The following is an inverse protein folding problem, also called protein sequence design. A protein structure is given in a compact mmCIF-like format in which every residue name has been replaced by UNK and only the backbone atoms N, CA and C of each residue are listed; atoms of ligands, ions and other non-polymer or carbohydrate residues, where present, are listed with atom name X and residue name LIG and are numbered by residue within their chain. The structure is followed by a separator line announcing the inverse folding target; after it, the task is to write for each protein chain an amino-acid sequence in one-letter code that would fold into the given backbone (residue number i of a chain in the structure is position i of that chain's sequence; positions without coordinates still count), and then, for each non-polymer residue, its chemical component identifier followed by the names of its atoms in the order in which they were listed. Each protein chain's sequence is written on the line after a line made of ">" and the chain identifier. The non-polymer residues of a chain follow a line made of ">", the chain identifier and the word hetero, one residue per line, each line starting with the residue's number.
data_IF_361202393330
#
_entry.id   IF_361202393330
#
_cell.length_a   1.000
_cell.length_b   1.000
_cell.length_c   1.000
_cell.angle_alpha   90.00
_cell.angle_beta   90.00
_cell.angle_gamma   90.00
#
_symmetry.space_group_name_H-M   'P 1'
#
loop_
_entity.id
_entity.type
_entity.pdbx_description
1 polymer ?
#
# COMPACT_ATOMS: atom_id res chain seq x y z
N UNK A 1 5.62 -19.03 33.70
CA UNK A 1 5.13 -18.32 32.42
C UNK A 1 6.21 -16.95 32.02
N UNK A 2 7.04 -16.98 31.50
CA UNK A 2 8.14 -15.93 31.36
C UNK A 2 7.41 -14.76 30.41
N UNK A 3 6.89 -13.73 30.71
CA UNK A 3 6.52 -12.83 29.89
C UNK A 3 6.99 -12.25 28.73
N UNK A 4 7.14 -12.74 27.72
CA UNK A 4 7.62 -12.11 26.60
C UNK A 4 7.66 -10.92 26.51
N UNK A 5 9.11 -10.13 26.09
CA UNK A 5 8.55 -8.66 26.43
C UNK A 5 8.66 -8.19 24.79
N UNK A 6 7.64 -7.53 24.94
CA UNK A 6 6.92 -7.45 23.78
C UNK A 6 8.30 -6.04 22.80
N UNK A 7 8.84 -6.26 21.76
CA UNK A 7 9.82 -5.67 21.17
C UNK A 7 9.28 -4.40 21.04
N UNK A 8 9.86 -3.14 22.01
CA UNK A 8 9.58 -1.86 22.10
C UNK A 8 9.56 -1.15 20.94
N UNK A 9 10.28 -1.56 20.25
CA UNK A 9 11.38 -0.72 18.70
C UNK A 9 10.11 -0.45 17.79
N UNK A 10 9.44 -1.47 17.25
CA UNK A 10 9.10 -1.81 16.22
C UNK A 10 7.44 -1.91 16.30
N UNK A 11 6.22 -0.96 15.82
CA UNK A 11 4.96 -1.16 15.60
C UNK A 11 4.56 -1.64 13.95
N UNK A 12 3.91 -2.55 14.03
CA UNK A 12 2.35 -3.22 12.99
C UNK A 12 1.85 -2.46 12.87
N UNK A 13 1.39 -1.81 11.36
CA UNK A 13 0.38 -1.12 11.21
C UNK A 13 -0.22 -1.82 10.21
N UNK A 14 -1.30 -2.28 9.97
CA UNK A 14 -2.43 -2.55 8.84
C UNK A 14 -3.28 -1.93 8.72
N UNK A 15 -3.87 -1.59 7.03
CA UNK A 15 -5.03 -1.32 6.97
C UNK A 15 -5.77 -2.54 6.24
N UNK A 16 -7.06 -2.60 6.37
CA UNK A 16 -8.07 -3.74 6.45
C UNK A 16 -9.33 -3.28 5.81
N UNK A 17 -9.41 -3.56 4.78
CA UNK A 17 -10.48 -3.91 3.97
C UNK A 17 -11.34 -4.91 3.49
N UNK A 18 -13.00 -5.09 3.60
CA UNK A 18 -13.12 -6.39 3.63
C UNK A 18 -12.39 -7.95 3.61
N UNK A 19 -11.20 -7.81 4.13
CA UNK A 19 -10.47 -9.06 4.73
C UNK A 19 -11.55 -10.03 4.95
N UNK A 20 -11.36 -11.01 4.14
CA UNK A 20 -10.97 -12.79 4.77
C UNK A 20 -10.91 -13.09 6.02
N UNK A 21 -11.91 -13.92 6.74
CA UNK A 21 -11.25 -14.63 7.57
C UNK A 21 -10.10 -15.02 7.99
N UNK A 22 -9.90 -16.01 6.79
CA UNK A 22 -8.37 -16.64 6.78
C UNK A 22 -7.18 -15.54 6.80
N UNK A 23 -7.65 -14.76 6.12
CA UNK A 23 -6.04 -13.51 6.13
C UNK A 23 -6.08 -12.87 7.25
N UNK A 24 -7.19 -12.96 8.29
CA UNK A 24 -6.96 -12.30 9.90
C UNK A 24 -6.27 -12.93 10.29
N UNK A 25 -6.84 -14.02 10.32
CA UNK A 25 -5.89 -15.32 11.14
C UNK A 25 -4.42 -14.66 10.95
N UNK A 26 -3.42 -14.98 9.83
CA UNK A 26 -2.40 -14.36 9.66
C UNK A 26 -1.93 -13.58 10.72
N UNK A 27 -3.10 -12.52 11.53
CA UNK A 27 -2.16 -11.55 11.64
C UNK A 27 -1.80 -11.86 13.26
N UNK A 28 -2.10 -13.39 13.73
CA UNK A 28 -1.50 -13.48 15.08
C UNK A 28 0.02 -13.47 15.01
N UNK A 29 0.27 -14.03 13.74
CA UNK A 29 2.22 -13.98 13.74
C UNK A 29 2.36 -12.61 14.47
N UNK A 30 1.70 -11.43 14.51
CA UNK A 30 2.61 -9.87 14.94
C UNK A 30 1.86 -9.97 16.47
N UNK A 31 1.28 -10.62 17.28
CA UNK A 31 1.61 -10.98 18.26
C UNK A 31 2.13 -10.10 20.10
N UNK A 32 3.75 -10.44 19.54
CA UNK A 32 4.89 -10.10 20.03
C UNK A 32 5.35 -8.57 19.54
N UNK A 33 4.50 -7.40 19.13
CA UNK A 33 5.02 -6.21 18.46
C UNK A 33 4.11 -5.66 19.20
N UNK A 34 3.92 -4.05 19.11
CA UNK A 34 2.94 -2.92 18.86
C UNK A 34 2.16 -3.15 17.68
N UNK A 35 0.75 -3.28 17.79
CA UNK A 35 0.14 -3.31 16.59
C UNK A 35 -1.29 -1.99 16.69
N UNK A 36 -1.23 -1.29 15.41
CA UNK A 36 -2.14 -0.39 14.77
C UNK A 36 -3.22 -0.53 13.54
N UNK A 37 -3.93 -0.81 13.63
CA UNK A 37 -4.85 -1.24 12.62
C UNK A 37 -5.94 -0.05 12.07
N UNK A 38 -6.33 0.09 11.22
CA UNK A 38 -7.33 0.99 10.67
C UNK A 38 -8.09 -0.06 9.80
N UNK A 39 -9.41 0.00 9.73
CA UNK A 39 -10.39 -0.63 9.43
C UNK A 39 -11.46 0.37 8.64
N UNK A 40 -11.34 0.16 6.96
CA UNK A 40 -11.89 0.96 6.32
C UNK A 40 -13.18 0.91 5.73
N UNK A 41 -13.90 0.52 6.82
CA UNK A 41 -15.37 -0.26 6.99
C UNK A 41 -16.20 0.29 8.40
N UNK A 42 -17.13 0.85 8.08
CA UNK A 42 -17.74 1.12 9.52
C UNK A 42 -18.61 0.03 10.22
N UNK A 43 -18.56 -0.92 10.94
CA UNK A 43 -18.42 -1.44 11.71
C UNK A 43 -18.39 -2.09 12.83
N UNK A 44 -19.58 -1.38 14.01
CA UNK A 44 -19.39 -1.86 15.87
C UNK A 44 -18.52 -2.53 16.10
N UNK A 45 -19.03 -4.09 15.41
CA UNK A 45 -19.18 -5.32 16.12
C UNK A 45 -17.47 -5.57 15.10
N UNK A 46 -16.86 -5.38 14.61
CA UNK A 46 -15.63 -5.74 14.06
C UNK A 46 -14.52 -5.54 14.78
N UNK A 47 -14.70 -4.83 15.99
CA UNK A 47 -13.47 -4.94 16.39
C UNK A 47 -13.18 -5.57 17.52
N UNK A 48 -14.24 -6.01 18.11
CA UNK A 48 -14.65 -7.36 18.62
C UNK A 48 -14.68 -8.76 18.16
N UNK A 49 -14.78 -9.11 17.20
CA UNK A 49 -14.65 -9.75 16.34
C UNK A 49 -13.42 -10.10 15.78
N UNK A 50 -12.23 -9.40 15.63
CA UNK A 50 -10.71 -9.50 15.55
C UNK A 50 -10.29 -9.63 16.89
N UNK A 51 -10.43 -9.44 18.01
CA UNK A 51 -10.13 -8.99 19.10
C UNK A 51 -9.73 -10.63 19.42
N UNK A 52 -11.58 -11.82 18.89
CA UNK A 52 -11.77 -12.77 19.32
C UNK A 52 -10.94 -14.22 18.36
N UNK A 53 -10.36 -13.71 17.04
CA UNK A 53 -9.98 -14.02 16.01
C UNK A 53 -8.35 -14.20 16.61
N UNK A 54 -7.76 -12.77 16.88
CA UNK A 54 -6.19 -13.09 17.11
C UNK A 54 -5.70 -12.47 18.40
N UNK A 55 -6.64 -13.01 19.61
CA UNK A 55 -6.04 -13.33 21.01
C UNK A 55 -5.52 -12.30 21.79
N UNK A 56 -5.09 -11.18 20.59
CA UNK A 56 -4.04 -9.98 21.80
C UNK A 56 -4.63 -8.52 21.44
N UNK A 57 -4.40 -7.82 22.02
CA UNK A 57 -4.23 -6.09 22.66
C UNK A 57 -3.91 -5.33 20.85
N UNK A 58 -4.62 -4.92 20.78
CA UNK A 58 -4.09 -4.16 19.24
C UNK A 58 -4.81 -2.43 19.20
N UNK A 59 -4.26 -1.64 19.18
CA UNK A 59 -5.03 -0.40 18.56
C UNK A 59 -5.49 -0.42 17.47
N UNK A 60 -7.04 0.26 17.58
CA UNK A 60 -8.01 0.06 16.79
C UNK A 60 -8.67 1.45 15.97
N UNK A 61 -8.65 1.55 14.68
CA UNK A 61 -9.57 2.99 14.06
C UNK A 61 -10.29 2.12 12.91
N UNK A 62 -10.98 3.24 12.60
CA UNK A 62 -12.28 2.93 11.88
C UNK A 62 -12.70 3.99 10.51
N UNK A 63 -12.64 3.93 9.72
CA UNK A 63 -13.40 5.25 8.89
C UNK A 63 -14.97 4.67 8.40
N UNK A 64 -16.27 5.92 8.35
CA UNK A 64 -17.45 5.20 7.82
C UNK A 64 -17.34 4.84 6.47
N UNK A 65 -16.81 4.93 5.98
CA UNK A 65 -16.32 4.47 4.33
C UNK A 65 -14.50 4.49 4.00
N UNK A 66 -14.34 3.55 2.71
CA UNK A 66 -13.42 3.63 2.66
C UNK A 66 -12.52 5.04 2.01
N UNK A 67 -11.28 5.16 2.70
CA UNK A 67 -10.58 6.39 2.61
C UNK A 67 -9.23 6.32 1.31
N UNK A 68 -9.10 5.11 1.24
CA UNK A 68 -7.89 4.89 0.32
C UNK A 68 -6.82 4.45 1.15
N UNK A 69 -6.08 3.56 0.28
CA UNK A 69 -4.93 3.19 1.03
C UNK A 69 -3.84 4.21 1.60
N UNK A 70 -3.22 5.52 1.04
CA UNK A 70 -2.50 6.17 1.17
C UNK A 70 -3.15 7.12 2.15
N UNK A 71 -4.44 7.56 2.50
CA UNK A 71 -4.99 8.33 3.46
C UNK A 71 -5.17 7.57 5.06
N UNK A 72 -5.41 6.58 4.74
CA UNK A 72 -5.26 5.11 5.79
C UNK A 72 -3.87 4.85 6.54
N UNK A 73 -2.96 4.70 5.49
CA UNK A 73 -1.69 4.53 6.08
C UNK A 73 -0.82 5.71 6.64
N UNK A 74 -1.24 6.93 6.06
CA UNK A 74 -0.63 7.95 6.93
C UNK A 74 -1.06 8.39 8.02
N UNK A 75 -3.17 8.00 8.62
CA UNK A 75 -3.20 8.02 9.30
C UNK A 75 -2.32 7.22 10.16
N UNK A 76 -1.81 5.91 9.73
CA UNK A 76 -1.62 5.11 10.88
C UNK A 76 -0.45 4.96 11.19
N UNK A 77 0.40 5.36 9.97
CA UNK A 77 2.27 5.99 10.61
C UNK A 77 2.28 7.56 11.39
N UNK A 78 1.22 8.71 11.75
CA UNK A 78 1.37 9.51 12.25
C UNK A 78 0.72 9.02 13.69
N UNK A 79 0.54 7.79 14.07
CA UNK A 79 -0.05 7.21 15.52
C UNK A 79 1.20 6.50 15.69
N UNK A 80 2.32 6.38 15.13
CA UNK A 80 3.47 5.73 15.34
C UNK A 80 4.43 5.95 16.31
N UNK A 81 4.65 5.56 17.45
CA UNK A 81 5.66 6.33 18.34
C UNK A 81 7.04 5.29 19.14
N UNK A 82 7.50 4.24 18.09
CA UNK A 82 8.33 3.49 17.82
C UNK A 82 9.36 4.15 16.85
N UNK A 83 10.70 3.52 17.16
CA UNK A 83 11.61 3.44 15.61
C UNK A 83 11.20 3.07 14.55
N UNK A 84 11.15 2.21 14.53
CA UNK A 84 10.64 1.49 13.25
C UNK A 84 8.80 1.11 13.32
N UNK A 85 8.38 1.15 11.89
CA UNK A 85 7.37 1.00 11.59
C UNK A 85 7.65 -0.35 10.29
N UNK A 86 6.57 -1.60 11.24
CA UNK A 86 6.49 -2.80 9.60
C UNK A 86 5.14 -2.01 9.21
N UNK A 87 4.89 -1.77 7.73
CA UNK A 87 4.09 -1.41 7.02
C UNK A 87 3.87 -2.97 6.30
N UNK A 88 2.48 -3.77 6.63
CA UNK A 88 1.96 -4.76 5.94
C UNK A 88 0.77 -5.06 5.49
N UNK A 89 0.41 -6.12 4.79
CA UNK A 89 -1.22 -6.80 4.70
C UNK A 89 -1.42 -7.79 5.08
N UNK A 90 -2.55 -8.10 5.42
CA UNK A 90 -3.19 -9.45 6.09
C UNK A 90 -2.74 -10.75 5.19
N UNK A 91 -2.55 -10.30 3.76
CA UNK A 91 -2.18 -11.79 2.79
C UNK A 91 -0.31 -11.63 2.99
N UNK A 92 0.02 -11.58 3.91
CA UNK A 92 1.72 -11.38 3.94
C UNK A 92 1.78 -12.40 5.27
N UNK A 93 2.67 -13.11 5.09
CA UNK A 93 3.35 -14.20 5.83
C UNK A 93 4.79 -14.20 6.00
N UNK A 94 5.54 -13.67 7.59
CA UNK A 94 6.42 -13.45 8.04
C UNK A 94 6.76 -13.52 9.30
N UNK A 95 7.85 -14.45 9.88
CA UNK A 95 8.33 -14.71 10.95
C UNK A 95 8.74 -13.49 11.79
N UNK A 96 8.79 -13.94 13.41
CA UNK A 96 8.91 -12.56 13.88
C UNK A 96 10.47 -12.44 14.17
N UNK A 97 11.28 -13.72 13.99
CA UNK A 97 12.56 -13.77 13.99
C UNK A 97 13.24 -12.96 12.80
N UNK A 98 12.70 -12.97 11.12
CA UNK A 98 12.65 -12.39 10.23
C UNK A 98 12.54 -10.76 10.44
N UNK A 99 11.73 -10.80 10.97
CA UNK A 99 11.26 -8.89 11.42
C UNK A 99 12.48 -8.57 12.24
N UNK A 100 12.68 -8.66 13.54
CA UNK A 100 14.18 -8.66 13.74
C UNK A 100 15.11 -8.14 13.41
N UNK A 101 15.71 -9.36 12.17
CA UNK A 101 16.40 -9.49 11.54
C UNK A 101 16.28 -7.82 10.82
N UNK A 102 15.48 -7.95 9.94
CA UNK A 102 15.27 -6.27 8.80
C UNK A 102 15.48 -5.12 9.98
N UNK A 103 15.11 -5.19 11.20
CA UNK A 103 15.70 -4.03 11.85
C UNK A 103 16.77 -3.94 12.10
N UNK A 104 17.44 -5.23 12.81
CA UNK A 104 18.71 -5.40 12.73
C UNK A 104 19.72 -4.79 11.47
N UNK A 105 19.72 -5.18 10.35
CA UNK A 105 19.90 -4.50 9.14
C UNK A 105 19.87 -3.12 8.67
N UNK A 106 18.70 -2.86 8.81
CA UNK A 106 18.21 -1.62 9.10
C UNK A 106 18.93 -0.42 9.91
N UNK A 107 19.12 -0.83 11.16
CA UNK A 107 19.86 0.01 11.89
C UNK A 107 21.55 0.08 12.01
N UNK A 108 21.89 -0.81 11.01
CA UNK A 108 23.57 -0.73 10.40
C UNK A 108 23.33 0.09 9.36
N UNK A 109 22.52 0.43 8.72
CA UNK A 109 22.42 1.19 7.46
C UNK A 109 21.96 2.62 7.35
N UNK A 110 22.55 3.54 7.62
CA UNK A 110 22.41 4.89 8.19
C UNK A 110 21.67 6.02 7.30
N UNK A 111 22.06 5.34 5.68
CA UNK A 111 21.38 5.83 4.44
C UNK A 111 19.84 5.38 3.86
N UNK A 112 20.03 3.82 4.30
CA UNK A 112 18.79 3.09 4.44
C UNK A 112 17.04 3.66 5.55
N UNK A 113 15.72 4.01 4.89
CA UNK A 113 14.84 4.58 5.43
C UNK A 113 14.07 3.33 5.11
N UNK A 114 13.99 2.51 4.41
CA UNK A 114 13.33 1.09 3.91
C UNK A 114 13.84 -0.13 4.01
N UNK A 115 13.06 -1.07 4.40
CA UNK A 115 13.94 -2.33 3.97
C UNK A 115 13.06 -3.81 4.22
N UNK A 116 12.86 -4.22 2.55
CA UNK A 116 12.15 -5.04 2.56
C UNK A 116 12.57 -6.43 2.58
N UNK A 117 11.62 -7.53 2.95
CA UNK A 117 11.93 -9.33 2.35
C UNK A 117 12.03 -9.72 1.30
N UNK A 118 12.57 -10.41 1.27
CA UNK A 118 12.73 -11.08 -0.76
C UNK A 118 11.40 -11.84 -0.73
N UNK A 119 10.29 -11.82 -0.88
CA UNK A 119 8.73 -11.91 -1.30
C UNK A 119 9.27 -13.01 -2.52
N UNK A 120 9.79 -13.14 -3.04
CA UNK A 120 10.06 -13.74 -4.11
C UNK A 120 10.87 -15.47 -4.15
N UNK A 121 11.53 -15.60 -2.77
CA UNK A 121 12.31 -16.35 -3.18
C UNK A 121 13.40 -16.80 -3.98
N UNK A 122 13.82 -15.96 -5.57
CA UNK A 122 14.37 -16.42 -6.31
C UNK A 122 15.84 -15.53 -6.54
N UNK A 123 16.29 -15.21 -5.26
CA UNK A 123 17.70 -14.55 -5.24
C UNK A 123 18.37 -15.81 -4.68
N UNK A 124 19.40 -16.09 -5.95
CA UNK A 124 20.26 -17.37 -6.12
C UNK A 124 22.04 -16.73 -5.53
N UNK A 125 21.86 -15.30 -4.82
CA UNK A 125 23.21 -15.11 -4.39
C UNK A 125 23.04 -14.33 -3.19
N UNK A 126 23.23 -15.54 -2.20
CA UNK A 126 23.08 -15.57 -0.94
C UNK A 126 24.52 -14.57 -0.01
N UNK A 127 25.09 -14.36 -1.09
CA UNK A 127 26.57 -14.13 -0.06
C UNK A 127 26.25 -12.67 0.72
N UNK A 128 25.79 -11.83 0.19
CA UNK A 128 25.29 -10.07 0.68
C UNK A 128 24.35 -10.40 1.37
N UNK A 129 24.19 -10.09 2.54
CA UNK A 129 23.00 -10.07 3.42
C UNK A 129 22.02 -9.11 2.67
N UNK A 130 22.08 -7.87 1.90
CA UNK A 130 21.41 -7.25 1.42
C UNK A 130 21.62 -6.30 0.38
N UNK A 131 20.85 -5.86 -0.83
CA UNK A 131 20.84 -5.05 -1.66
C UNK A 131 20.62 -3.61 -1.76
N UNK A 132 20.93 -3.14 -2.06
CA UNK A 132 20.13 -1.57 -2.61
C UNK A 132 19.00 -1.65 -3.47
N UNK A 133 18.52 -0.98 -3.68
CA UNK A 133 17.37 -1.21 -5.10
C UNK A 133 16.82 0.56 -4.98
N UNK A 134 16.02 0.70 -6.41
CA UNK A 134 15.41 1.43 -6.79
C UNK A 134 14.13 1.66 -6.68
N UNK A 135 13.50 0.05 -7.11
CA UNK A 135 11.99 -0.23 -6.65
C UNK A 135 12.20 -1.35 -5.71
N UNK A 136 10.76 -1.75 -5.31
CA UNK A 136 10.24 -2.81 -4.00
C UNK A 136 9.25 -2.66 -3.32
N UNK A 137 8.46 -4.35 -3.56
CA UNK A 137 7.21 -4.46 -3.30
C UNK A 137 6.72 -3.65 -1.68
N UNK A 138 5.69 -3.09 -1.78
CA UNK A 138 5.42 -2.32 -0.63
C UNK A 138 4.21 -2.59 0.25
N UNK A 139 3.92 -3.94 -0.24
CA UNK A 139 3.20 -5.01 0.33
C UNK A 139 3.71 -5.61 1.71
N UNK A 140 5.21 -5.73 1.77
CA UNK A 140 5.60 -5.69 3.16
C UNK A 140 7.01 -5.14 3.45
N UNK A 141 7.40 -4.02 4.16
CA UNK A 141 8.05 -3.40 4.43
C UNK A 141 7.99 -2.63 5.90
N UNK A 142 9.78 -2.65 6.92
CA UNK A 142 10.18 -2.10 7.54
C UNK A 142 10.62 -0.78 7.54
N UNK A 143 10.27 0.43 7.74
CA UNK A 143 11.01 1.54 7.97
C UNK A 143 11.60 2.50 8.58
N UNK A 144 12.24 3.53 9.04
CA UNK A 144 13.06 4.14 9.76
C UNK A 144 11.75 5.51 9.52
N UNK A 145 10.98 5.63 10.83
CA UNK A 145 9.93 6.57 10.92
C UNK A 145 10.12 7.74 10.70
N UNK A 146 11.40 8.48 11.67
CA UNK A 146 11.67 9.72 11.45
C UNK A 146 12.56 10.30 10.17
N UNK A 147 13.22 9.31 9.22
CA UNK A 147 13.58 8.94 8.24
C UNK A 147 12.41 9.22 7.09
N UNK A 148 11.70 8.29 7.11
CA UNK A 148 10.21 8.47 6.29
C UNK A 148 9.48 9.69 6.53
N UNK A 149 9.48 9.90 7.73
CA UNK A 149 8.91 11.58 7.99
C UNK A 149 9.48 12.92 7.06
N UNK A 150 11.04 12.77 6.88
CA UNK A 150 11.35 13.54 6.42
C UNK A 150 11.01 13.61 4.84
N UNK A 151 11.34 13.13 4.43
CA UNK A 151 10.96 12.45 2.57
C UNK A 151 9.25 12.63 2.55
N UNK A 152 8.80 12.95 3.57
CA UNK A 152 6.90 12.76 3.53
C UNK A 152 6.35 11.39 3.46
N UNK A 153 5.29 11.03 3.72
CA UNK A 153 5.21 9.65 3.96
C UNK A 153 3.68 9.73 2.26
N UNK A 154 3.02 8.63 2.23
CA UNK A 154 2.04 8.45 1.06
C UNK A 154 1.81 9.97 0.68
N UNK A 155 1.45 9.97 -0.46
CA UNK A 155 1.40 11.29 -0.84
C UNK A 155 -0.46 10.80 -1.46
N UNK A 156 -1.41 11.74 -0.76
CA UNK A 156 -2.97 11.00 -0.57
C UNK A 156 -3.84 11.81 -1.31
N UNK A 157 -3.43 12.41 -2.72
CA UNK A 157 -4.26 12.30 -4.01
C UNK A 157 -4.34 10.90 -4.46
N UNK A 158 -3.39 10.02 -4.51
CA UNK A 158 -3.19 8.64 -4.92
C UNK A 158 -4.70 7.82 -3.48
N UNK A 159 -5.68 6.99 -3.88
CA UNK A 159 -6.70 6.68 -3.79
C UNK A 159 -6.06 5.11 -3.02
N UNK A 160 -5.30 4.61 -4.38
CA UNK A 160 -4.95 2.93 -4.49
C UNK A 160 -4.18 2.94 -5.44
N UNK A 161 -3.00 2.33 -5.43
CA UNK A 161 -2.03 2.36 -6.96
C UNK A 161 -1.27 3.70 -6.98
N UNK A 162 0.11 2.81 -7.56
CA UNK A 162 0.59 4.06 -7.56
C UNK A 162 1.49 5.21 -6.25
N UNK A 163 0.52 4.98 -5.45
CA UNK A 163 1.33 5.36 -3.93
C UNK A 163 3.07 5.16 -4.13
N UNK A 164 3.13 4.29 -4.07
CA UNK A 164 4.22 3.21 -3.22
C UNK A 164 5.03 3.25 -4.62
N UNK A 165 4.72 3.63 -5.84
CA UNK A 165 5.71 4.43 -7.30
C UNK A 165 5.85 5.78 -6.74
N UNK A 166 5.62 6.34 -6.21
CA UNK A 166 5.70 7.91 -6.24
C UNK A 166 6.43 8.37 -4.95
N UNK A 167 6.07 7.41 -3.79
CA UNK A 167 7.03 7.44 -3.00
C UNK A 167 8.18 6.78 -2.59
N UNK A 168 8.42 5.57 -3.86
CA UNK A 168 9.91 5.43 -4.08
C UNK A 168 10.90 6.42 -5.20
N UNK A 169 9.88 6.80 -6.01
CA UNK A 169 10.32 8.51 -6.75
C UNK A 169 11.00 9.19 -5.48
N UNK A 170 10.65 9.71 -4.89
CA UNK A 170 10.94 10.79 -4.13
C UNK A 170 11.79 10.08 -2.64
N UNK A 171 12.07 9.04 -2.35
CA UNK A 171 13.24 8.45 -1.61
C UNK A 171 14.31 8.35 -2.92
N UNK A 172 14.05 8.16 -3.71
CA UNK A 172 15.40 8.23 -4.83
C UNK A 172 16.12 8.80 -5.45
N UNK A 173 15.10 10.26 -5.12
CA UNK A 173 15.79 11.59 -5.50
C UNK A 173 16.01 12.30 -4.11
N UNK A 174 16.00 11.59 -3.14
CA UNK A 174 16.69 12.41 -1.51
C UNK A 174 17.56 11.18 -1.44
N UNK A 175 18.42 11.68 -0.17
CA UNK A 175 19.86 11.08 -0.01
C UNK A 175 19.91 9.95 0.59
N UNK A 176 18.19 9.17 1.24
CA UNK A 176 18.05 8.02 1.36
C UNK A 176 17.97 6.90 0.18
N UNK A 177 18.35 5.81 0.83
CA UNK A 177 18.03 4.21 0.16
C UNK A 177 17.25 3.57 0.78
N UNK A 178 16.33 3.17 -0.32
CA UNK A 178 15.71 1.40 0.14
C UNK A 178 16.72 -0.39 -0.24
N UNK A 179 16.42 -0.91 0.33
CA UNK A 179 17.24 -2.15 0.50
C UNK A 179 16.14 -2.98 0.59
N UNK A 180 16.88 -4.26 0.19
CA UNK A 180 15.88 -5.53 0.35
C UNK A 180 17.16 -6.51 0.98
N UNK A 181 16.62 -7.44 2.01
CA UNK A 181 17.38 -8.40 2.64
C UNK A 181 17.10 -9.60 1.93
N UNK A 182 18.23 -9.24 1.35
CA UNK A 182 18.66 -11.49 0.45
C UNK A 182 18.43 -12.28 1.64
N UNK A 183 18.76 -12.29 2.66
CA UNK A 183 18.34 -14.14 3.74
C UNK A 183 17.49 -13.57 4.77
N UNK A 184 16.13 -13.03 4.09
CA UNK A 184 14.69 -12.66 4.96
C UNK A 184 14.13 -12.69 3.79
N UNK A 185 13.46 -14.15 4.33
CA UNK A 185 12.18 -14.02 3.33
C UNK A 185 10.71 -14.14 3.74
N UNK A 186 9.58 -13.80 3.37
CA UNK A 186 7.93 -13.33 3.65
C UNK A 186 7.18 -13.92 1.97
N UNK A 187 6.74 -14.23 2.75
CA UNK A 187 5.46 -14.78 1.66
C UNK A 187 4.13 -13.92 1.34
N UNK A 188 3.55 -13.50 0.29
CA UNK A 188 3.15 -12.96 -0.26
C UNK A 188 1.74 -13.65 -1.06
N UNK A 189 0.79 -13.97 -0.27
CA UNK A 189 -0.39 -14.70 -1.14
C UNK A 189 -1.01 -14.11 -2.52
N UNK A 190 -0.69 -12.24 -2.75
CA UNK A 190 -0.74 -11.47 -3.89
C UNK A 190 -2.45 -11.30 -4.15
N UNK A 191 -2.97 -10.10 -3.71
CA UNK A 191 -4.47 -9.50 -4.14
C UNK A 191 -5.19 -10.32 -3.57
N UNK A 192 -5.24 -11.27 -2.20
CA UNK A 192 -6.20 -11.93 -1.27
C UNK A 192 -6.36 -11.32 -0.07
N UNK A 193 -5.58 -9.98 0.51
CA UNK A 193 -5.86 -8.98 1.34
C UNK A 193 -7.60 -8.79 1.26
N UNK A 194 -7.91 -8.37 0.57
CA UNK A 194 -9.45 -8.22 -0.01
C UNK A 194 -9.99 -9.45 -0.59
N UNK A 195 -11.56 -9.25 -0.08
CA UNK A 195 -12.66 -9.81 -1.24
C UNK A 195 -12.24 -9.71 -2.32
N UNK A 196 -12.50 -10.67 -3.16
CA UNK A 196 -12.73 -11.04 -4.80
C UNK A 196 -13.93 -10.65 -4.93
N UNK A 197 -14.35 -9.55 -5.94
CA UNK A 197 -15.52 -9.53 -6.71
C UNK A 197 -15.48 -8.41 -7.44
N UNK A 198 -16.63 -8.75 -8.56
CA UNK A 198 -16.35 -7.68 -9.94
C UNK A 198 -16.66 -6.26 -9.44
N UNK A 199 -17.03 -5.78 -8.18
CA UNK A 199 -17.27 -4.63 -7.90
C UNK A 199 -16.23 -4.20 -7.37
N UNK A 200 -15.07 -4.87 -6.98
CA UNK A 200 -13.70 -4.76 -6.19
C UNK A 200 -12.90 -4.52 -7.44
N UNK A 201 -13.00 -5.31 -8.21
CA UNK A 201 -12.07 -5.58 -9.44
C UNK A 201 -12.39 -3.98 -10.48
N UNK A 202 -13.57 -3.49 -11.00
CA UNK A 202 -13.72 -2.42 -11.08
C UNK A 202 -13.26 -1.07 -10.87
N UNK A 203 -13.72 -1.78 -8.92
CA UNK A 203 -12.88 -0.21 -8.16
C UNK A 203 -11.24 0.15 -8.47
N UNK A 204 -10.76 -1.02 -8.32
CA UNK A 204 -9.51 -1.18 -8.73
C UNK A 204 -8.90 -1.00 -10.14
N UNK A 205 -9.65 -0.81 -11.01
CA UNK A 205 -9.42 -0.68 -12.42
C UNK A 205 -9.32 0.99 -12.28
N UNK A 206 -10.34 1.24 -12.08
CA UNK A 206 -10.60 3.08 -12.26
C UNK A 206 -9.54 3.52 -11.29
N UNK A 207 -9.03 3.02 -10.11
CA UNK A 207 -8.11 3.78 -8.94
C UNK A 207 -6.55 3.29 -9.84
N UNK A 208 -6.34 2.29 -10.58
CA UNK A 208 -5.27 2.46 -11.06
C UNK A 208 -4.78 3.17 -12.57
N UNK A 209 -6.41 3.28 -13.21
CA UNK A 209 -5.79 3.94 -14.05
C UNK A 209 -5.64 5.82 -13.84
N UNK A 210 -6.49 5.84 -12.38
CA UNK A 210 -6.55 7.44 -11.99
C UNK A 210 -5.17 7.96 -11.49
N UNK A 211 -5.01 6.83 -11.08
CA UNK A 211 -2.92 6.33 -10.24
C UNK A 211 -2.24 6.85 -11.35
N UNK A 212 -2.34 6.08 -12.60
CA UNK A 212 -1.74 6.23 -13.27
C UNK A 212 -1.22 7.46 -14.23
N UNK A 213 -2.45 8.47 -14.69
CA UNK A 213 -2.26 9.68 -14.76
C UNK A 213 -2.25 10.86 -13.87
N UNK A 214 -2.27 10.25 -12.68
CA UNK A 214 -2.00 11.12 -11.74
C UNK A 214 -0.38 11.09 -11.56
N UNK A 215 0.39 10.10 -11.54
CA UNK A 215 1.49 9.98 -11.13
C UNK A 215 2.55 10.31 -12.61
N UNK A 216 1.72 10.31 -13.71
CA UNK A 216 2.42 11.09 -14.60
C UNK A 216 2.50 12.28 -14.69
N UNK A 217 1.29 13.32 -14.32
CA UNK A 217 0.85 14.54 -14.04
C UNK A 217 1.89 14.97 -12.95
N UNK A 218 2.20 14.13 -11.72
CA UNK A 218 3.37 15.27 -10.73
C UNK A 218 4.49 14.66 -11.03
N UNK A 219 4.86 13.66 -11.92
CA UNK A 219 5.70 13.55 -12.41
C UNK A 219 6.58 14.62 -13.72
N UNK A 220 5.29 14.91 -14.20
CA UNK A 220 5.77 15.68 -15.13
C UNK A 220 5.70 14.74 -16.95
N UNK A 221 5.49 13.85 -16.66
CA UNK A 221 5.60 13.21 -18.38
C UNK A 221 3.97 13.04 -18.32
N UNK A 222 3.15 13.74 -18.24
CA UNK A 222 1.82 13.71 -18.21
C UNK A 222 2.32 14.17 -20.01
N UNK A 223 1.37 13.45 -20.89
CA UNK A 223 0.66 14.27 -22.30
C UNK A 223 -0.46 14.35 -22.67
N UNK A 224 -1.18 15.28 -23.04
CA UNK A 224 -2.96 15.04 -23.25
C UNK A 224 -2.87 13.89 -24.37
N UNK A 225 -2.55 14.32 -25.33
CA UNK A 225 -2.57 13.62 -26.62
C UNK A 225 -2.67 12.06 -25.69
N UNK A 226 -1.86 11.19 -24.89
CA UNK A 226 -2.16 10.07 -24.62
C UNK A 226 -3.42 10.09 -23.80
N UNK A 227 -4.01 11.00 -22.65
CA UNK A 227 -5.06 11.08 -22.05
C UNK A 227 -6.55 10.61 -23.11
N UNK A 228 -6.06 11.94 -24.23
CA UNK A 228 -7.51 11.49 -25.34
C UNK A 228 -7.46 9.87 -26.18
N UNK A 229 -5.77 10.03 -26.43
CA UNK A 229 -5.55 8.45 -27.39
C UNK A 229 -6.33 7.63 -26.10
N UNK A 230 -6.44 7.28 -24.88
CA UNK A 230 -6.37 6.26 -24.20
C UNK A 230 -7.90 6.14 -23.85
N UNK A 231 -8.37 7.45 -24.27
CA UNK A 231 -9.80 7.52 -23.26
C UNK A 231 -10.58 6.58 -24.76
N UNK A 232 -10.60 7.49 -25.88
CA UNK A 232 -11.09 6.99 -27.50
C UNK A 232 -10.84 5.76 -27.66
N UNK A 233 -10.12 5.06 -27.41
CA UNK A 233 -9.79 3.71 -27.61
C UNK A 233 -10.77 3.03 -26.11
N UNK A 234 -10.39 3.16 -25.27
CA UNK A 234 -11.55 2.41 -23.79
C UNK A 234 -12.71 2.89 -24.81
N UNK A 235 -13.40 3.58 -25.24
CA UNK A 235 -14.27 3.99 -25.98
C UNK A 235 -14.91 2.88 -26.85
N UNK A 236 -13.98 2.85 -27.94
CA UNK A 236 -14.36 2.00 -28.98
C UNK A 236 -14.11 0.38 -28.58
N UNK A 237 -13.53 0.01 -27.67
CA UNK A 237 -13.48 -1.39 -26.99
C UNK A 237 -15.03 -1.63 -26.35
N UNK A 238 -15.05 -0.53 -25.55
CA UNK A 238 -16.64 -0.72 -24.70
C UNK A 238 -17.93 -0.92 -25.93
N UNK A 239 -17.46 -0.70 -27.33
CA UNK A 239 -19.13 -0.51 -27.74
C UNK A 239 -18.54 -1.88 -28.61
N UNK A 240 -17.26 -2.41 -28.90
CA UNK A 240 -16.99 -3.46 -29.91
C UNK A 240 -17.24 -4.81 -28.99
N UNK A 241 -16.76 -4.68 -27.17
CA UNK A 241 -16.94 -5.39 -26.87
C UNK A 241 -18.75 -5.64 -25.94
N UNK A 242 -19.16 -4.48 -25.71
CA UNK A 242 -20.52 -4.73 -26.03
C UNK A 242 -21.67 -5.39 -26.65
N UNK A 243 -20.88 -5.03 -28.19
CA UNK A 243 -21.98 -5.39 -29.56
C UNK A 243 -21.08 -6.56 -29.43
N UNK A 244 -20.22 -7.63 -28.81
CA UNK A 244 -19.84 -8.93 -28.97
C UNK A 244 -20.07 -9.67 -27.56
N UNK A 245 -21.15 -8.93 -26.65
CA UNK A 245 -21.84 -9.75 -25.58
C UNK A 245 -20.20 -9.58 -24.50
N UNK A 246 -19.18 -9.30 -24.85
CA UNK A 246 -18.29 -9.52 -23.41
C UNK A 246 -18.35 -8.67 -22.30
N UNK A 247 -18.86 -9.01 -21.54
CA UNK A 247 -19.28 -8.47 -20.10
C UNK A 247 -18.10 -8.06 -19.32
N UNK A 248 -17.45 -8.45 -19.14
CA UNK A 248 -15.89 -8.41 -18.21
C UNK A 248 -15.60 -7.54 -18.99
N UNK A 249 -15.19 -7.53 -20.51
CA UNK A 249 -14.31 -6.78 -21.22
C UNK A 249 -15.00 -5.21 -20.99
N UNK A 250 -16.33 -5.33 -21.62
CA UNK A 250 -17.11 -3.91 -21.38
C UNK A 250 -17.24 -3.17 -19.84
N UNK A 251 -16.83 -4.18 -18.87
CA UNK A 251 -16.74 -3.51 -17.34
C UNK A 251 -15.11 -2.75 -17.50
N UNK A 252 -14.59 -3.66 -17.84
CA UNK A 252 -13.21 -3.07 -17.77
C UNK A 252 -12.64 -1.91 -18.41
N UNK A 253 -13.27 -1.92 -19.58
CA UNK A 253 -13.22 -0.26 -20.81
C UNK A 253 -13.76 0.80 -19.94
N UNK A 254 -14.73 0.74 -19.61
CA UNK A 254 -15.73 1.26 -18.70
C UNK A 254 -15.18 2.13 -17.24
N UNK A 255 -14.24 1.05 -16.40
CA UNK A 255 -13.64 1.71 -15.29
C UNK A 255 -12.25 2.22 -15.82
N UNK A 256 -11.81 1.94 -17.04
CA UNK A 256 -10.72 2.04 -17.27
C UNK A 256 -11.52 3.92 -17.94
N UNK A 257 -12.40 4.17 -18.53
CA UNK A 257 -12.62 5.29 -19.02
C UNK A 257 -13.12 6.40 -17.55
N UNK A 258 -13.54 5.67 -16.68
CA UNK A 258 -13.94 6.40 -15.30
C UNK A 258 -12.48 6.65 -14.90
N UNK A 259 -11.50 6.22 -14.74
CA UNK A 259 -10.67 6.79 -14.07
C UNK A 259 -9.76 7.51 -14.98
N UNK A 260 -10.28 8.06 -15.66
CA UNK A 260 -9.54 9.03 -16.49
C UNK A 260 -10.44 10.26 -16.27
N UNK A 261 -11.58 10.27 -16.16
CA UNK A 261 -12.87 10.94 -16.08
C UNK A 261 -12.42 11.73 -14.69
N UNK A 262 -12.20 10.79 -13.95
CA UNK A 262 -12.15 11.00 -12.39
C UNK A 262 -10.64 11.85 -12.11
N UNK A 263 -9.70 11.47 -12.74
CA UNK A 263 -8.28 11.89 -13.25
C UNK A 263 -8.99 13.67 -13.67
N UNK A 264 -9.42 13.84 -14.84
CA UNK A 264 -9.95 15.10 -15.06
C UNK A 264 -10.35 16.14 -14.77
N UNK A 265 -11.58 15.70 -13.91
CA UNK A 265 -12.39 16.12 -12.37
C UNK A 265 -11.08 16.38 -11.44
N UNK A 266 -10.41 15.69 -10.96
CA UNK A 266 -9.14 16.38 -10.08
C UNK A 266 -8.33 17.43 -10.34
N UNK A 267 -7.92 17.67 -11.71
CA UNK A 267 -7.26 18.64 -12.30
C UNK A 267 -8.13 20.20 -12.22
N UNK A 268 -8.89 19.90 -12.75
CA UNK A 268 -10.04 21.17 -12.97
C UNK A 268 -10.39 21.16 -11.40
N UNK A 269 -10.25 20.44 -10.23
CA UNK A 269 -10.34 20.80 -9.07
C UNK A 269 -9.29 21.86 -8.61
N UNK A 270 -8.41 20.98 -8.89
CA UNK A 270 -6.94 21.52 -8.17
C UNK A 270 -6.56 23.11 -8.72
N UNK A 271 -7.51 22.66 -10.31
CA UNK A 271 -6.79 24.37 -11.01
C UNK A 271 -8.31 25.42 -10.51
N UNK A 272 -9.18 25.53 -10.04
CA UNK A 272 -10.13 26.39 -9.52
C UNK A 272 -9.83 26.81 -8.01
N UNK A 273 -9.26 26.01 -7.42
CA UNK A 273 -8.07 26.40 -6.06
C UNK A 273 -6.81 27.11 -5.88
N UNK A 274 -6.71 26.92 -7.17
CA UNK A 274 -5.03 27.83 -7.12
C UNK A 274 -6.02 29.21 -7.97
N UNK A 275 -6.70 29.22 -8.18
CA UNK A 275 -6.85 30.59 -8.66
C UNK A 275 -8.19 31.43 -7.97
N UNK A 276 -8.48 30.54 -6.53
CA UNK A 276 -9.19 31.22 -5.21
C UNK A 276 -8.21 31.62 -4.22
N UNK A 277 -6.78 30.63 -4.40
CA UNK A 277 -5.83 31.60 -3.76
C UNK A 277 -4.40 32.19 -4.37
N UNK A 278 -4.98 33.27 -5.43
CA UNK A 278 -4.37 34.55 -5.71
C UNK A 278 -5.17 35.58 -5.49
#
# INVERSE_FOLDING_TARGET
>A
MVKKKNDKNITVIITLYKTPKEKLLNLIQYKNFKNIWFNQESNRFYKKKLKQIVGFEFRYYSAKKNIGLSKASNFLLNKVNTKYCLFTQADITINEKSIKKLAKILSRNNDAVIIAPNLKNKLKNKSQQYRHVKQLDLACILCDVKKLKKIGFFDEDFFLYWEDIFLMDRINKSNYKMIIANNVNAIHSGGKSTQNSLKIQFIRIVNFKYGELLYDYKSQKLRQVKIFRQFLQSMIFLFANVFMFKKIQSLQNLAIMLGILKFIKFCFMKKVFSLINL
#
